data_IF_754079531742
#
_entry.id   IF_754079531742
#
_cell.length_a   1.000
_cell.length_b   1.000
_cell.length_c   1.000
_cell.angle_alpha   90.00
_cell.angle_beta   90.00
_cell.angle_gamma   90.00
#
_symmetry.space_group_name_H-M   'P 1'
#
loop_
_entity.id
_entity.type
_entity.pdbx_description
1 polymer ?
#
# COMPACT_ATOMS: atom_id res chain seq x y z
N UNK A 1 15.92 26.90 17.24
CA UNK A 1 15.44 25.20 16.97
C UNK A 1 14.76 25.56 15.24
N UNK A 2 15.40 24.31 13.92
CA UNK A 2 14.46 24.70 13.15
C UNK A 2 13.47 23.94 13.49
N UNK A 3 13.01 24.72 12.15
CA UNK A 3 11.09 23.80 11.74
C UNK A 3 11.07 22.59 12.07
N UNK A 4 12.10 21.75 10.91
CA UNK A 4 12.12 20.18 11.06
C UNK A 4 11.97 19.49 11.92
N UNK A 5 12.02 20.15 13.39
CA UNK A 5 12.31 18.94 14.33
C UNK A 5 11.79 19.77 15.34
N UNK A 6 10.24 20.42 14.98
CA UNK A 6 9.19 20.66 16.01
C UNK A 6 8.20 19.92 15.62
N UNK A 7 7.44 19.87 16.90
CA UNK A 7 6.09 18.47 16.27
C UNK A 7 5.58 19.18 15.32
N UNK A 8 4.17 18.12 14.52
CA UNK A 8 3.23 19.10 14.03
C UNK A 8 2.34 18.40 14.31
N UNK A 9 1.28 18.63 14.40
CA UNK A 9 -0.20 18.35 14.91
C UNK A 9 -1.33 18.63 13.66
N UNK A 10 -1.79 17.41 13.07
CA UNK A 10 -2.93 17.62 12.22
C UNK A 10 -4.08 16.70 12.89
N UNK A 11 -5.20 17.69 12.91
CA UNK A 11 -6.59 16.93 13.28
C UNK A 11 -6.00 16.23 14.50
N UNK A 12 -6.09 14.99 15.40
CA UNK A 12 -5.96 14.59 16.84
C UNK A 12 -4.49 13.93 16.22
N UNK A 13 -3.97 13.90 15.38
CA UNK A 13 -2.56 13.16 15.44
C UNK A 13 -1.09 14.06 15.18
N UNK A 14 -1.03 13.92 16.34
CA UNK A 14 0.30 14.72 16.35
C UNK A 14 2.19 14.05 16.26
N UNK A 15 2.82 14.28 15.16
CA UNK A 15 4.18 13.87 14.82
C UNK A 15 5.04 14.68 15.78
N UNK A 16 6.19 13.70 16.48
CA UNK A 16 7.00 14.11 16.88
C UNK A 16 8.00 15.09 16.58
N UNK A 17 8.30 15.39 14.60
CA UNK A 17 8.57 16.00 13.96
C UNK A 17 8.11 16.06 12.72
N UNK A 18 8.66 16.92 11.75
CA UNK A 18 8.09 16.71 9.88
C UNK A 18 8.63 15.88 9.20
N UNK A 19 9.23 15.16 10.05
CA UNK A 19 9.91 14.34 8.44
C UNK A 19 9.14 13.17 8.89
N UNK A 20 8.31 12.74 7.44
CA UNK A 20 7.83 11.55 7.04
C UNK A 20 8.36 10.21 6.01
N UNK A 21 8.45 9.28 6.22
CA UNK A 21 9.10 8.59 5.27
C UNK A 21 7.67 8.29 4.23
N UNK A 22 7.73 8.44 2.97
CA UNK A 22 6.57 7.72 2.11
C UNK A 22 6.53 6.69 1.84
N UNK A 23 5.48 6.05 1.15
CA UNK A 23 5.33 4.96 0.78
C UNK A 23 6.31 4.37 0.03
N UNK A 24 6.81 3.54 0.22
CA UNK A 24 7.97 2.97 -1.10
C UNK A 24 7.78 1.14 -0.71
N UNK A 25 7.19 0.84 -2.02
CA UNK A 25 7.15 -0.61 -2.57
C UNK A 25 8.23 -1.62 -1.91
N UNK A 26 8.00 -2.97 -1.34
CA UNK A 26 8.87 -3.77 -0.61
C UNK A 26 8.94 -4.62 -1.56
N UNK A 27 8.02 -5.36 -2.23
CA UNK A 27 7.70 -6.80 -3.02
C UNK A 27 8.37 -7.58 -2.24
N UNK A 28 7.64 -7.50 -1.06
CA UNK A 28 7.94 -8.49 -0.06
C UNK A 28 6.95 -9.73 0.49
N UNK A 29 6.09 -9.15 0.01
CA UNK A 29 4.53 -10.27 0.51
C UNK A 29 4.40 -11.36 -0.24
N UNK A 30 3.59 -12.09 0.15
CA UNK A 30 3.08 -13.17 -0.14
C UNK A 30 1.32 -13.47 -0.65
N UNK A 31 0.86 -12.92 -1.34
CA UNK A 31 -1.00 -13.10 -1.73
C UNK A 31 -1.26 -12.24 -0.66
N UNK A 32 -0.74 -11.07 -0.65
CA UNK A 32 -1.07 -9.53 0.19
C UNK A 32 -0.53 -9.97 1.49
N UNK A 33 -0.43 -10.70 2.03
CA UNK A 33 0.46 -11.05 3.28
C UNK A 33 1.53 -10.60 3.87
N UNK A 34 2.22 -9.28 4.72
CA UNK A 34 3.57 -8.80 5.32
C UNK A 34 4.08 -10.48 5.68
N UNK A 35 5.57 -9.94 5.23
CA UNK A 35 6.31 -11.44 5.62
C UNK A 35 6.91 -10.79 6.82
N UNK A 36 8.05 -11.18 7.27
CA UNK A 36 9.37 -10.61 8.50
C UNK A 36 10.02 -10.10 8.13
N UNK A 37 10.07 -9.65 6.43
CA UNK A 37 10.60 -8.59 6.17
C UNK A 37 10.08 -7.06 6.62
N UNK A 38 9.14 -7.14 6.20
CA UNK A 38 8.11 -5.95 6.41
C UNK A 38 8.44 -5.26 8.01
N UNK A 39 8.26 -6.22 9.08
CA UNK A 39 7.99 -5.14 9.95
C UNK A 39 9.52 -5.16 10.50
N UNK A 40 10.86 -5.42 10.62
CA UNK A 40 12.10 -4.84 10.73
C UNK A 40 11.76 -3.73 10.12
N UNK A 41 12.17 -3.34 8.44
CA UNK A 41 12.10 -2.75 7.43
C UNK A 41 11.46 -1.65 8.37
N UNK A 42 9.94 -1.47 8.41
CA UNK A 42 9.46 -0.18 8.82
C UNK A 42 9.35 0.03 10.72
N UNK A 43 10.15 -0.77 11.25
CA UNK A 43 10.42 -0.45 12.80
C UNK A 43 11.64 0.31 13.15
N UNK A 44 12.81 -0.08 11.87
CA UNK A 44 14.17 0.44 11.60
C UNK A 44 14.26 1.89 10.94
N UNK A 45 13.01 1.92 10.38
CA UNK A 45 12.86 3.60 9.90
C UNK A 45 12.58 4.80 11.07
N UNK A 46 10.97 3.92 11.59
CA UNK A 46 10.72 4.85 13.10
C UNK A 46 11.62 5.17 13.77
N UNK A 47 12.47 4.05 14.46
CA UNK A 47 13.89 4.10 14.90
C UNK A 47 15.35 4.91 14.04
N UNK A 48 15.12 4.95 12.83
CA UNK A 48 16.05 6.17 13.03
C UNK A 48 15.39 7.54 12.94
N UNK A 49 14.15 8.02 13.75
CA UNK A 49 13.60 9.50 14.22
C UNK A 49 12.66 9.72 13.15
N UNK A 50 12.20 9.65 11.98
CA UNK A 50 10.94 9.79 11.37
C UNK A 50 9.85 9.84 12.50
N UNK A 51 8.50 11.20 11.78
CA UNK A 51 7.35 11.53 13.19
C UNK A 51 6.37 10.97 12.44
N UNK A 52 6.61 10.47 11.08
CA UNK A 52 5.61 9.66 10.08
C UNK A 52 5.84 8.25 9.82
N UNK A 53 5.53 7.27 9.32
CA UNK A 53 6.25 6.09 8.87
C UNK A 53 5.26 5.59 7.69
N UNK A 54 4.95 5.94 6.38
CA UNK A 54 3.95 5.31 5.87
C UNK A 54 4.36 3.90 5.09
N UNK A 55 3.32 2.93 5.56
CA UNK A 55 3.69 1.48 4.87
C UNK A 55 3.25 1.43 3.75
N UNK A 56 3.93 0.99 2.50
CA UNK A 56 4.30 0.82 1.08
C UNK A 56 2.52 0.60 0.33
N UNK A 57 2.12 1.04 -0.94
CA UNK A 57 1.11 0.93 -1.48
C UNK A 57 0.52 -0.60 -1.52
N UNK A 58 -0.57 -0.21 -0.40
CA UNK A 58 -1.45 -1.91 0.37
C UNK A 58 -2.44 -2.07 -0.92
N UNK A 59 -2.87 -3.06 -1.36
CA UNK A 59 -3.71 -3.19 -2.61
C UNK A 59 -5.12 -3.14 -1.31
N UNK A 60 -6.06 -2.84 -2.20
CA UNK A 60 -7.36 -2.54 -1.61
C UNK A 60 -8.40 -4.02 -2.37
N UNK A 61 -8.02 -4.81 -3.09
CA UNK A 61 -8.31 -6.37 -3.62
C UNK A 61 -7.11 -6.67 -4.59
N UNK A 62 -6.94 -7.91 -4.71
CA UNK A 62 -6.35 -9.10 -5.04
C UNK A 62 -5.37 -8.50 -6.56
N UNK A 63 -6.46 -7.89 -7.24
CA UNK A 63 -6.32 -7.20 -8.62
C UNK A 63 -6.06 -5.93 -8.61
N UNK A 64 -5.90 -5.73 -7.49
CA UNK A 64 -5.49 -4.15 -7.36
C UNK A 64 -3.84 -3.78 -6.90
N UNK A 65 -3.32 -5.15 -6.83
CA UNK A 65 -1.58 -4.91 -6.72
C UNK A 65 -1.01 -4.80 -7.88
N UNK A 66 0.12 -3.57 -7.73
CA UNK A 66 0.97 -3.50 -8.62
C UNK A 66 1.75 -4.75 -9.04
N UNK A 67 2.60 -5.62 -8.26
CA UNK A 67 3.39 -7.01 -8.71
C UNK A 67 2.40 -8.08 -7.32
N UNK A 68 2.70 -9.14 -7.79
CA UNK A 68 2.67 -10.54 -7.13
C UNK A 68 3.10 -10.49 -5.90
N UNK A 69 3.99 -9.35 -5.36
CA UNK A 69 4.65 -9.16 -4.08
C UNK A 69 4.20 -8.15 -2.81
N UNK A 70 3.56 -7.19 -3.71
CA UNK A 70 2.78 -6.37 -3.51
C UNK A 70 1.65 -6.66 -1.35
N UNK A 71 2.07 -5.78 -0.72
CA UNK A 71 1.40 -5.78 0.82
C UNK A 71 -0.64 -5.45 -0.24
N UNK A 72 -1.51 -6.44 0.55
CA UNK A 72 -2.97 -6.11 0.84
C UNK A 72 -3.61 -5.87 1.86
N UNK A 73 -4.87 -5.39 1.96
CA UNK A 73 -6.13 -5.24 2.95
C UNK A 73 -6.81 -5.75 2.61
N UNK A 74 -7.13 -6.30 1.72
CA UNK A 74 -8.75 -6.92 1.23
C UNK A 74 -9.35 -7.92 2.15
N UNK A 75 -8.57 -8.75 2.83
CA UNK A 75 -9.26 -9.35 4.03
C UNK A 75 -8.89 -9.76 5.38
N UNK A 76 -9.72 -10.15 6.14
CA UNK A 76 -9.54 -9.95 7.92
C UNK A 76 -8.54 -10.76 8.15
N UNK A 77 -7.51 -11.48 7.50
CA UNK A 77 -6.49 -11.94 8.10
C UNK A 77 -5.55 -11.56 7.77
N UNK A 78 -5.49 -10.22 6.92
CA UNK A 78 -4.06 -9.54 6.77
C UNK A 78 -4.07 -7.98 7.93
N UNK A 79 -5.22 -8.34 8.64
CA UNK A 79 -4.98 -7.50 9.83
C UNK A 79 -4.29 -7.70 10.81
N UNK A 80 -3.72 -8.80 11.68
CA UNK A 80 -2.78 -9.09 12.17
C UNK A 80 -1.41 -8.75 12.03
N UNK A 81 -0.71 -9.53 10.51
CA UNK A 81 0.67 -8.85 10.12
C UNK A 81 0.90 -6.99 10.31
N UNK A 82 -0.28 -6.21 9.73
CA UNK A 82 0.09 -4.90 9.61
C UNK A 82 -0.49 -4.59 10.77
N UNK A 83 -1.17 -5.03 12.00
CA UNK A 83 -0.94 -4.63 13.42
C UNK A 83 0.22 -4.64 13.78
N UNK A 84 0.97 -6.21 13.93
CA UNK A 84 2.46 -5.57 14.56
C UNK A 84 3.32 -5.37 13.64
N UNK A 85 2.82 -4.53 12.33
CA UNK A 85 3.93 -3.37 11.86
C UNK A 85 3.49 -1.89 12.47
N UNK A 86 2.25 -1.68 12.41
CA UNK A 86 1.72 0.09 13.41
C UNK A 86 1.87 -0.42 14.83
N UNK A 87 1.79 -1.10 15.44
CA UNK A 87 2.41 -1.44 16.87
C UNK A 87 3.58 -1.51 16.90
N UNK A 88 4.49 -2.06 15.86
CA UNK A 88 5.89 -2.13 16.50
C UNK A 88 6.60 -0.46 15.80
N UNK A 89 5.83 0.72 15.12
CA UNK A 89 6.09 1.75 14.33
C UNK A 89 5.99 2.63 15.56
N UNK A 90 4.88 2.56 16.32
CA UNK A 90 4.56 2.98 17.21
C UNK A 90 4.92 3.20 18.97
N UNK A 91 5.40 2.38 19.07
CA UNK A 91 6.55 1.53 20.11
C UNK A 91 7.98 2.58 19.61
N UNK A 92 8.71 2.70 18.32
CA UNK A 92 9.64 3.60 18.26
C UNK A 92 9.59 4.90 17.94
N UNK A 93 8.56 5.30 18.99
CA UNK A 93 7.60 6.78 18.61
C UNK A 93 7.27 7.09 17.27
N UNK A 94 7.34 6.69 16.58
CA UNK A 94 6.61 7.42 14.90
C UNK A 94 5.05 7.13 15.29
N UNK A 95 4.48 8.24 14.48
CA UNK A 95 3.31 7.77 13.79
C UNK A 95 3.10 6.29 13.33
N UNK A 96 2.21 5.89 12.96
CA UNK A 96 1.87 4.75 11.90
C UNK A 96 1.12 5.08 10.95
N UNK A 97 1.72 5.11 9.69
CA UNK A 97 0.69 5.44 8.84
C UNK A 97 0.48 4.47 7.53
N UNK A 98 -0.52 4.10 6.26
CA UNK A 98 -0.63 2.96 5.65
C UNK A 98 -1.20 3.95 4.00
N UNK A 99 -0.25 3.74 3.48
CA UNK A 99 -1.05 4.03 1.58
C UNK A 99 -1.94 2.74 1.16
N UNK A 100 -3.04 3.10 0.93
CA UNK A 100 -4.15 2.07 0.34
C UNK A 100 -4.44 2.73 -1.35
N UNK A 101 -4.33 1.93 -1.89
CA UNK A 101 -4.38 2.09 -3.77
C UNK A 101 -5.07 0.81 -4.58
N UNK A 102 -5.15 1.00 -5.44
CA UNK A 102 -5.21 0.32 -6.80
C UNK A 102 -4.87 0.79 -7.60
N UNK A 103 -3.98 -0.05 -8.38
CA UNK A 103 -2.75 -0.50 -9.57
C UNK A 103 -3.33 0.01 -10.41
N UNK A 104 -4.80 -0.03 -10.78
CA UNK A 104 -5.43 -0.17 -12.38
C UNK A 104 -4.60 -0.74 -13.15
N UNK A 105 -4.19 0.10 -14.58
CA UNK A 105 -3.45 -0.86 -15.87
C UNK A 105 -2.22 -0.85 -15.82
N UNK A 106 -1.54 -0.47 -14.10
CA UNK A 106 0.23 -0.72 -13.78
C UNK A 106 -0.16 -2.20 -13.07
N UNK A 107 -1.59 -2.79 -12.76
CA UNK A 107 -1.36 -4.07 -12.19
C UNK A 107 -0.58 -4.88 -12.85
N UNK A 108 -0.44 -6.12 -12.35
CA UNK A 108 0.00 -7.62 -12.80
C UNK A 108 1.25 -7.17 -13.33
N UNK A 109 2.05 -6.53 -13.19
CA UNK A 109 3.57 -6.29 -13.51
C UNK A 109 4.35 -6.91 -12.67
N UNK A 110 5.61 -7.59 -13.42
CA UNK A 110 6.73 -7.83 -12.62
C UNK A 110 7.56 -6.78 -11.84
N UNK A 111 7.74 -7.73 -11.06
CA UNK A 111 9.07 -6.58 -9.79
C UNK A 111 9.80 -5.88 -10.30
N UNK A 112 10.48 -4.78 -10.31
CA UNK A 112 11.44 -3.88 -10.93
C UNK A 112 12.70 -5.26 -11.15
N UNK A 113 12.91 -5.83 -10.34
CA UNK A 113 14.21 -6.38 -10.75
C UNK A 113 13.81 -7.89 -11.58
N UNK A 114 12.60 -8.37 -11.61
CA UNK A 114 12.12 -8.99 -12.61
C UNK A 114 11.71 -8.85 -14.13
N UNK A 115 11.98 -7.51 -14.54
CA UNK A 115 11.84 -7.15 -15.53
C UNK A 115 11.03 -5.75 -15.57
N UNK A 116 10.25 -5.51 -14.19
CA UNK A 116 9.05 -4.45 -14.27
C UNK A 116 8.34 -4.13 -15.63
N UNK A 117 8.04 -5.28 -16.10
CA UNK A 117 6.77 -5.22 -18.02
C UNK A 117 5.58 -6.29 -16.76
N UNK A 118 4.60 -6.53 -17.78
CA UNK A 118 3.58 -6.82 -17.63
C UNK A 118 3.81 -8.73 -17.24
N UNK A 119 3.10 -9.09 -16.52
CA UNK A 119 2.81 -10.64 -16.51
C UNK A 119 1.73 -10.54 -17.21
N UNK A 120 1.40 -11.73 -18.13
CA UNK A 120 0.39 -11.33 -19.25
C UNK A 120 -0.57 -12.65 -18.28
N UNK A 121 -2.29 -12.24 -19.19
CA UNK A 121 -3.11 -12.83 -18.13
C UNK A 121 -2.87 -14.63 -18.52
N UNK A 122 -3.14 -14.91 -17.29
CA UNK A 122 -3.12 -16.62 -17.58
C UNK A 122 -1.89 -17.21 -16.97
N UNK A 123 -0.81 -16.30 -17.65
CA UNK A 123 0.65 -16.79 -16.65
C UNK A 123 0.99 -16.81 -15.57
N UNK A 124 1.43 -17.85 -14.58
CA UNK A 124 2.04 -17.99 -13.23
C UNK A 124 2.10 -16.21 -12.76
N UNK A 125 1.06 -15.91 -11.88
CA UNK A 125 1.19 -14.63 -11.11
C UNK A 125 0.43 -13.12 -11.88
N UNK A 126 0.14 -13.38 -13.02
CA UNK A 126 -0.38 -12.78 -13.91
C UNK A 126 -2.39 -12.38 -13.82
N UNK A 127 -2.77 -11.56 -14.08
CA UNK A 127 -4.38 -11.14 -13.76
C UNK A 127 -4.93 -10.41 -14.97
N UNK A 128 -6.08 -10.15 -15.10
CA UNK A 128 -6.95 -9.19 -15.75
C UNK A 128 -6.37 -7.95 -14.58
N UNK A 129 -6.27 -7.15 -15.30
CA UNK A 129 -6.07 -5.26 -14.88
C UNK A 129 -7.31 -4.89 -15.35
N UNK A 130 -8.14 -3.82 -14.32
CA UNK A 130 -9.67 -3.38 -14.76
C UNK A 130 -8.60 -1.73 -14.54
N UNK A 131 -9.35 -0.96 -15.49
CA UNK A 131 -9.21 0.58 -15.40
C UNK A 131 -10.44 1.36 -15.85
N UNK A 132 -10.65 3.30 -15.30
CA UNK A 132 -11.37 3.43 -15.91
C UNK A 132 -11.82 3.92 -17.74
N UNK A 133 -10.75 3.07 -18.28
CA UNK A 133 -10.66 2.78 -19.81
C UNK A 133 -9.98 2.29 -20.17
N UNK A 134 -10.22 1.62 -21.29
CA UNK A 134 -9.43 0.15 -21.71
C UNK A 134 -8.05 1.06 -22.55
N UNK A 135 -7.14 1.32 -21.95
CA UNK A 135 -6.09 2.68 -22.48
C UNK A 135 -4.66 1.90 -21.27
N UNK A 136 -3.83 0.96 -22.58
CA UNK A 136 -2.48 0.53 -21.61
C UNK A 136 -2.32 2.01 -20.85
N UNK A 137 -1.32 1.78 -20.08
CA UNK A 137 -0.33 2.60 -18.88
C UNK A 137 0.98 3.31 -20.49
N UNK A 138 1.59 2.18 -21.09
CA UNK A 138 2.35 2.24 -22.08
C UNK A 138 3.63 2.28 -21.54
N UNK A 139 5.12 2.53 -22.46
CA UNK A 139 6.17 1.86 -22.42
C UNK A 139 6.38 0.53 -21.94
N UNK A 140 6.52 -0.18 -20.68
CA UNK A 140 7.14 -1.27 -20.50
C UNK A 140 5.99 -2.04 -19.84
N UNK A 141 4.32 -1.81 -19.94
CA UNK A 141 3.42 -1.64 -19.19
C UNK A 141 2.28 -2.00 -20.60
N UNK A 142 2.37 -2.60 -21.82
CA UNK A 142 1.48 -2.68 -22.91
C UNK A 142 0.07 -3.04 -22.83
N UNK A 143 -0.14 -3.95 -21.77
CA UNK A 143 -1.31 -4.56 -21.49
C UNK A 143 -2.24 -3.87 -21.54
N UNK A 144 -2.97 -3.77 -22.48
CA UNK A 144 -4.90 -2.91 -22.45
C UNK A 144 -5.77 -3.33 -20.95
N UNK A 145 -6.03 -2.39 -20.03
CA UNK A 145 -6.92 -2.94 -19.24
C UNK A 145 -8.18 -3.34 -19.46
N UNK A 146 -9.24 -4.38 -19.20
CA UNK A 146 -10.44 -3.99 -18.99
C UNK A 146 -10.91 -2.61 -18.63
N UNK A 147 -12.40 -2.26 -19.34
CA UNK A 147 -12.91 -0.92 -18.88
C UNK A 147 -13.87 -1.19 -17.96
N UNK A 148 -13.99 -0.33 -17.05
CA UNK A 148 -14.34 -0.63 -15.59
C UNK A 148 -15.97 -0.67 -16.23
N UNK A 149 -17.00 -1.44 -15.54
CA UNK A 149 -18.28 -1.08 -15.32
C UNK A 149 -19.18 -0.07 -14.27
N UNK A 150 -20.28 -0.13 -14.43
CA UNK A 150 -20.83 0.78 -13.29
C UNK A 150 -20.68 0.18 -11.34
N UNK A 151 -20.90 -1.11 -11.97
CA UNK A 151 -20.90 -2.17 -10.95
C UNK A 151 -19.01 -2.30 -10.33
N UNK A 152 -18.21 -2.25 -11.37
CA UNK A 152 -16.59 -2.82 -11.09
C UNK A 152 -16.25 -1.13 -10.24
N UNK A 153 -16.72 0.05 -10.47
CA UNK A 153 -16.57 1.06 -9.79
C UNK A 153 -17.06 0.96 -8.14
N UNK A 154 -18.06 0.72 -7.84
CA UNK A 154 -18.77 0.55 -6.78
C UNK A 154 -18.17 -0.25 -6.11
N UNK A 155 -17.89 -1.63 -6.59
CA UNK A 155 -16.98 -2.38 -5.79
C UNK A 155 -16.01 -1.89 -5.50
N UNK A 156 -15.07 -1.45 -6.30
CA UNK A 156 -14.05 -0.73 -6.14
C UNK A 156 -14.05 0.41 -4.78
N UNK A 157 -15.09 1.07 -4.73
CA UNK A 157 -14.97 1.98 -3.92
C UNK A 157 -15.64 1.16 -2.55
N UNK A 158 -16.03 0.28 -2.55
CA UNK A 158 -16.39 -0.66 -1.22
C UNK A 158 -15.12 -0.90 -0.63
N UNK A 159 -13.76 -1.63 -1.45
CA UNK A 159 -13.16 -2.06 -1.12
C UNK A 159 -12.16 -0.85 -0.78
N UNK A 160 -12.33 0.17 -1.28
CA UNK A 160 -11.50 1.00 -0.70
C UNK A 160 -12.17 1.08 1.31
N UNK A 161 -13.34 1.42 0.98
CA UNK A 161 -13.94 1.68 2.60
C UNK A 161 -13.58 0.29 3.38
N UNK A 162 -13.62 -0.78 2.97
CA UNK A 162 -13.20 -1.76 3.69
C UNK A 162 -11.97 -1.86 4.12
N UNK A 163 -10.67 -1.45 3.20
CA UNK A 163 -9.34 -1.60 3.75
C UNK A 163 -9.03 -0.42 4.28
N UNK A 164 -10.10 0.55 4.53
CA UNK A 164 -9.72 1.74 5.43
C UNK A 164 -10.08 1.47 6.84
N UNK A 165 -11.23 0.46 6.89
CA UNK A 165 -11.60 -0.02 8.25
C UNK A 165 -11.00 -0.91 8.70
N UNK A 166 -9.95 -1.76 7.79
CA UNK A 166 -9.20 -2.75 8.56
C UNK A 166 -7.68 -2.20 8.58
N UNK A 167 -7.33 -1.45 7.85
CA UNK A 167 -6.42 -0.18 8.69
C UNK A 167 -6.59 0.25 9.75
N UNK A 168 -7.72 1.06 10.51
CA UNK A 168 -8.10 1.40 11.40
C UNK A 168 -7.66 0.42 12.34
N UNK A 169 -8.43 -0.82 12.12
CA UNK A 169 -8.17 -2.27 13.01
C UNK A 169 -6.96 -2.46 13.35
N UNK A 170 -6.07 -2.12 12.55
CA UNK A 170 -4.63 -2.87 12.62
C UNK A 170 -3.53 -1.68 13.50
N UNK A 171 -4.45 -0.38 13.94
CA UNK A 171 -4.28 0.10 14.65
C UNK A 171 -2.91 1.58 13.60
N UNK A 172 -3.44 1.95 12.36
CA UNK A 172 -3.01 2.96 11.99
C UNK A 172 -3.41 4.36 11.81
N UNK A 173 -2.94 5.40 12.07
CA UNK A 173 -3.59 6.29 12.41
C UNK A 173 -3.77 7.53 11.55
N UNK A 174 -2.62 6.98 10.43
CA UNK A 174 -2.70 7.73 9.10
C UNK A 174 -3.10 6.96 8.19
N UNK A 175 -3.70 7.80 7.07
CA UNK A 175 -4.57 6.93 5.86
C UNK A 175 -4.35 7.99 4.90
N UNK A 176 -3.59 7.10 3.78
CA UNK A 176 -3.05 8.23 2.49
C UNK A 176 -4.13 7.14 1.32
N UNK A 177 -4.67 7.74 0.37
CA UNK A 177 -5.25 7.73 -0.81
C UNK A 177 -4.51 7.48 -1.74
N UNK A 178 -4.30 6.44 -2.31
CA UNK A 178 -3.47 6.49 -3.54
C UNK A 178 -4.41 6.46 -4.94
N UNK A 179 -5.11 7.82 -5.19
CA UNK A 179 -5.80 7.88 -6.54
C UNK A 179 -5.44 7.96 -8.21
#
# INVERSE_FOLDING_TARGET
MTALFTPFTLKDVTLRNRIAVPPMCQYSARDGYVTEWHRPHYVGLARGGAGLVIVEATAVSPEGRITPGCTGLWEDGQIEGMAAIACGIKAAGAVPGIQIGHAGRKASANRPWEGDDHIETGMAGGWETISPSAIAFGAALPKVPREMTRDDIDRVKADFVSAAIRARQAGFEWLELHS
#
